data_IF_778270157604
#
_entry.id   IF_778270157604
#
_cell.length_a   1.000
_cell.length_b   1.000
_cell.length_c   1.000
_cell.angle_alpha   90.00
_cell.angle_beta   90.00
_cell.angle_gamma   90.00
#
_symmetry.space_group_name_H-M   'P 1'
#
loop_
_entity.id
_entity.type
_entity.pdbx_description
1 polymer ?
#
# COMPACT_ATOMS: atom_id res chain seq x y z
N UNK A 1 2.59 -19.30 -16.01
CA UNK A 1 3.46 -19.01 -17.65
C UNK A 1 4.00 -18.58 -17.29
N UNK A 2 5.51 -19.30 -17.95
CA UNK A 2 6.68 -19.32 -17.83
C UNK A 2 7.90 -17.75 -17.98
N UNK A 3 6.89 -17.50 -19.42
CA UNK A 3 7.52 -16.13 -19.78
C UNK A 3 7.28 -15.08 -19.15
N UNK A 4 5.85 -14.66 -18.25
CA UNK A 4 5.79 -13.82 -17.67
C UNK A 4 6.53 -13.77 -16.56
N UNK A 5 6.88 -15.17 -15.80
CA UNK A 5 7.53 -14.99 -14.71
C UNK A 5 9.20 -14.61 -14.99
N UNK A 6 9.72 -15.09 -16.10
CA UNK A 6 10.87 -14.61 -16.50
C UNK A 6 10.69 -12.92 -16.80
N UNK A 7 9.99 -12.57 -17.17
CA UNK A 7 9.64 -10.99 -17.65
C UNK A 7 9.56 -10.22 -15.98
N UNK A 8 8.81 -10.90 -14.79
CA UNK A 8 8.62 -10.57 -13.70
C UNK A 8 9.45 -10.42 -12.69
N UNK A 9 10.52 -11.74 -13.22
CA UNK A 9 11.81 -11.34 -12.35
C UNK A 9 12.88 -10.55 -12.68
N UNK A 10 13.29 -10.32 -14.02
CA UNK A 10 14.05 -9.41 -14.86
C UNK A 10 13.95 -7.98 -14.44
N UNK A 11 12.74 -7.23 -14.61
CA UNK A 11 11.85 -5.95 -14.26
C UNK A 11 11.91 -5.93 -12.70
N UNK A 12 12.01 -6.75 -12.11
CA UNK A 12 11.20 -7.11 -9.95
C UNK A 12 11.73 -5.92 -9.36
N UNK A 13 13.27 -5.76 -9.61
CA UNK A 13 14.03 -4.81 -8.57
C UNK A 13 13.90 -3.46 -9.33
N UNK A 14 13.50 -2.88 -11.00
CA UNK A 14 13.56 -1.72 -11.33
C UNK A 14 12.00 -1.31 -11.15
N UNK A 15 11.52 -2.23 -11.29
CA UNK A 15 9.71 -1.90 -10.81
C UNK A 15 9.52 -1.89 -9.03
N UNK A 16 10.17 -1.90 -8.27
CA UNK A 16 10.26 -1.92 -6.80
C UNK A 16 11.11 -0.71 -6.69
N UNK A 17 11.73 -0.62 -7.28
CA UNK A 17 12.82 0.92 -6.88
C UNK A 17 11.85 2.16 -7.42
N UNK A 18 11.29 1.94 -8.66
CA UNK A 18 10.71 3.49 -9.28
C UNK A 18 9.69 3.36 -7.77
N UNK A 19 8.90 2.27 -7.41
CA UNK A 19 7.76 2.52 -6.97
C UNK A 19 7.96 3.41 -5.05
N UNK A 20 9.51 2.44 -4.72
CA UNK A 20 10.06 3.34 -3.66
C UNK A 20 10.40 4.61 -3.95
N UNK A 21 10.89 4.94 -5.18
CA UNK A 21 10.79 6.24 -5.33
C UNK A 21 9.89 7.29 -5.15
N UNK A 22 8.59 6.67 -6.14
CA UNK A 22 7.41 7.68 -6.10
C UNK A 22 7.34 7.47 -4.84
N UNK A 23 7.00 6.54 -3.90
CA UNK A 23 7.04 6.60 -2.48
C UNK A 23 7.42 7.66 -1.27
N UNK A 24 8.74 7.84 -2.08
CA UNK A 24 9.47 8.60 -1.32
C UNK A 24 9.08 10.23 -1.78
N UNK A 25 8.78 10.53 -2.76
CA UNK A 25 8.67 11.80 -3.36
C UNK A 25 7.26 12.30 -2.73
N UNK A 26 5.84 11.23 -2.60
CA UNK A 26 4.44 11.21 -2.08
C UNK A 26 4.66 12.08 -0.69
N UNK A 27 5.97 11.12 0.15
CA UNK A 27 6.01 11.61 1.45
C UNK A 27 6.71 12.95 1.53
N UNK A 28 7.23 13.30 0.68
CA UNK A 28 7.82 15.02 0.79
C UNK A 28 7.39 15.70 2.06
N UNK A 29 6.33 15.64 2.66
CA UNK A 29 5.44 16.68 3.43
C UNK A 29 5.47 15.98 4.49
N UNK A 30 5.83 14.82 5.09
CA UNK A 30 5.64 14.52 6.23
C UNK A 30 6.85 13.35 6.42
N UNK A 31 7.43 13.05 8.15
CA UNK A 31 8.41 12.79 8.57
C UNK A 31 8.82 11.19 8.73
N UNK A 32 8.30 11.05 7.17
CA UNK A 32 8.34 9.49 6.42
C UNK A 32 8.94 9.51 5.59
N UNK A 33 10.42 8.63 5.34
CA UNK A 33 10.85 7.78 4.33
C UNK A 33 10.25 6.94 2.83
N UNK A 34 10.17 6.80 2.12
CA UNK A 34 9.83 5.78 0.99
C UNK A 34 10.55 4.49 0.61
N UNK A 35 9.42 3.70 0.88
CA UNK A 35 9.82 2.54 0.41
C UNK A 35 9.00 1.33 -0.27
N UNK A 36 9.64 0.10 -0.59
CA UNK A 36 8.98 -1.28 -1.58
C UNK A 36 9.16 -2.06 -1.04
N UNK A 37 8.37 -3.08 -0.84
CA UNK A 37 8.96 -4.55 -1.04
C UNK A 37 7.60 -5.14 -1.67
N UNK A 38 8.57 -6.03 -2.57
CA UNK A 38 7.87 -7.07 -3.66
C UNK A 38 8.32 -8.91 -3.42
N UNK A 39 7.25 -9.53 -3.15
CA UNK A 39 7.74 -10.73 -3.18
C UNK A 39 7.55 -11.65 -4.79
N UNK A 40 8.47 -12.03 -5.15
CA UNK A 40 8.26 -12.90 -6.56
C UNK A 40 8.16 -14.56 -5.85
N UNK A 41 6.97 -14.96 -6.03
CA UNK A 41 6.63 -16.54 -5.82
C UNK A 41 6.62 -17.30 -6.89
N UNK A 42 7.61 -18.39 -6.73
CA UNK A 42 7.64 -19.58 -7.56
C UNK A 42 6.74 -20.18 -8.80
N UNK A 43 6.91 -20.18 -9.66
CA UNK A 43 5.35 -20.32 -10.40
C UNK A 43 4.82 -21.67 -10.12
N UNK A 44 5.23 -22.66 -9.23
CA UNK A 44 4.54 -23.87 -8.73
C UNK A 44 3.63 -23.43 -7.50
N UNK A 45 3.88 -21.82 -6.69
CA UNK A 45 3.78 -21.68 -5.64
C UNK A 45 2.97 -20.85 -5.26
N UNK A 46 2.20 -20.36 -6.22
CA UNK A 46 1.40 -19.16 -6.03
C UNK A 46 -0.58 -18.63 -5.66
N UNK A 47 -0.59 -19.98 -4.76
CA UNK A 47 -1.22 -20.03 -4.05
C UNK A 47 -1.26 -19.01 -2.57
N UNK A 48 -2.25 -17.71 -2.76
CA UNK A 48 -2.31 -16.97 -1.93
C UNK A 48 -2.91 -17.43 -0.13
N UNK A 49 -3.44 -18.23 -0.24
CA UNK A 49 -4.36 -18.55 0.88
C UNK A 49 -3.12 -19.28 1.76
N UNK A 50 -2.02 -19.93 0.90
CA UNK A 50 -1.12 -20.88 1.21
C UNK A 50 0.79 -20.39 1.48
N UNK A 51 0.71 -20.99 0.42
CA UNK A 51 2.35 -20.54 -0.16
C UNK A 51 2.22 -18.91 0.18
N UNK A 52 1.41 -17.68 -0.56
CA UNK A 52 1.74 -16.76 -0.08
C UNK A 52 1.94 -16.14 0.88
N UNK A 53 0.63 -17.00 1.85
CA UNK A 53 0.44 -16.74 3.44
C UNK A 53 2.04 -16.54 3.97
N UNK A 54 2.33 -18.21 3.48
CA UNK A 54 4.19 -18.65 4.08
C UNK A 54 4.88 -17.24 3.90
N UNK A 55 4.79 -17.04 2.30
CA UNK A 55 5.99 -16.10 1.95
C UNK A 55 6.08 -15.07 2.65
N UNK A 56 4.84 -14.19 3.22
CA UNK A 56 4.38 -12.84 3.68
C UNK A 56 5.11 -12.96 4.95
N UNK A 57 4.69 -14.11 5.81
CA UNK A 57 5.28 -14.70 7.00
C UNK A 57 7.38 -14.37 7.08
N UNK A 58 7.74 -15.77 6.57
CA UNK A 58 8.69 -15.25 5.79
C UNK A 58 9.43 -14.16 5.80
N UNK A 59 8.84 -13.14 4.89
CA UNK A 59 9.22 -11.70 4.42
C UNK A 59 9.21 -11.19 6.05
N UNK A 60 8.09 -10.89 6.47
CA UNK A 60 8.14 -10.07 7.75
C UNK A 60 9.07 -10.53 8.59
N UNK A 61 9.31 -11.79 8.85
CA UNK A 61 9.93 -12.50 10.36
C UNK A 61 11.75 -11.66 10.02
N UNK A 62 11.61 -11.88 8.13
CA UNK A 62 12.98 -11.31 7.72
C UNK A 62 13.67 -9.87 8.40
N UNK A 63 12.62 -9.67 7.71
CA UNK A 63 12.57 -7.82 8.46
C UNK A 63 12.70 -7.62 9.47
N UNK A 64 11.39 -8.33 10.39
CA UNK A 64 11.65 -8.26 11.75
C UNK A 64 13.10 -8.61 12.29
N UNK A 65 14.04 -9.71 11.91
CA UNK A 65 14.89 -9.91 12.36
C UNK A 65 16.17 -9.04 12.09
N UNK A 66 15.91 -8.02 11.24
CA UNK A 66 16.80 -6.87 10.99
C UNK A 66 16.24 -5.62 11.48
N UNK A 67 15.24 -5.35 12.40
CA UNK A 67 14.81 -4.55 13.02
C UNK A 67 14.61 -4.71 14.48
N UNK A 68 14.85 -5.77 15.11
CA UNK A 68 15.40 -6.55 16.48
C UNK A 68 16.78 -7.03 16.24
N UNK A 69 17.58 -6.51 15.71
CA UNK A 69 19.30 -6.73 15.22
C UNK A 69 19.48 -7.46 16.99
N UNK A 70 19.27 -6.94 18.05
CA UNK A 70 19.80 -6.99 19.06
C UNK A 70 19.74 -8.32 19.59
N UNK A 71 18.14 -8.46 19.04
CA UNK A 71 17.71 -9.73 19.72
C UNK A 71 17.78 -10.86 19.19
N UNK A 72 17.75 -10.81 18.17
CA UNK A 72 18.32 -11.64 17.26
C UNK A 72 19.46 -11.89 17.11
N UNK A 73 20.56 -11.51 17.33
CA UNK A 73 21.94 -11.59 17.08
C UNK A 73 22.28 -11.06 15.97
N UNK A 74 21.61 -10.72 14.52
CA UNK A 74 21.90 -10.22 13.86
C UNK A 74 23.01 -8.56 13.75
N UNK A 75 23.84 -8.93 13.00
CA UNK A 75 24.90 -7.10 13.04
C UNK A 75 23.94 -6.36 12.38
N UNK A 76 23.86 -4.90 13.10
CA UNK A 76 23.40 -3.81 12.36
C UNK A 76 24.26 -2.69 12.03
N UNK A 77 24.44 -2.64 11.37
CA UNK A 77 25.22 -1.13 11.14
C UNK A 77 24.62 0.32 11.07
N UNK A 78 23.30 -0.01 11.43
CA UNK A 78 22.41 1.47 11.91
C UNK A 78 22.66 2.15 13.04
N UNK A 79 23.19 3.60 12.71
CA UNK A 79 23.24 4.06 14.19
C UNK A 79 22.19 4.35 14.77
N UNK A 80 20.90 4.41 14.63
CA UNK A 80 19.60 4.37 15.28
C UNK A 80 19.10 3.30 15.05
N UNK A 81 18.06 2.75 16.22
CA UNK A 81 16.65 1.99 15.41
C UNK A 81 15.97 2.55 14.24
N UNK A 82 15.21 1.75 13.05
CA UNK A 82 15.07 2.40 12.30
C UNK A 82 13.58 1.70 12.28
N UNK A 83 12.54 2.51 12.61
CA UNK A 83 10.63 2.18 12.60
C UNK A 83 10.15 1.91 10.35
N UNK A 84 9.68 0.61 10.30
CA UNK A 84 9.14 0.25 9.20
C UNK A 84 7.26 0.40 9.52
N UNK A 85 6.98 1.24 8.06
CA UNK A 85 5.30 0.95 8.31
C UNK A 85 4.69 0.67 6.96
N UNK A 86 4.48 -0.85 7.22
CA UNK A 86 3.70 -1.44 5.59
C UNK A 86 2.50 -0.92 5.00
N UNK A 87 2.24 -0.75 4.31
CA UNK A 87 0.66 -0.54 3.40
C UNK A 87 0.73 -1.56 2.88
N UNK A 88 -0.60 -1.86 2.32
CA UNK A 88 -0.79 -2.87 1.87
C UNK A 88 -0.88 -2.40 -0.32
N UNK A 89 -0.72 -3.55 -1.07
CA UNK A 89 -0.90 -3.37 -2.26
C UNK A 89 -1.22 -4.38 -2.52
N UNK A 90 -1.02 -5.12 -4.02
CA UNK A 90 -1.52 -5.89 -5.16
C UNK A 90 -1.35 -7.35 -4.31
N UNK A 91 -2.47 -7.97 -3.90
CA UNK A 91 -2.54 -9.62 -3.19
C UNK A 91 -2.01 -9.33 -1.79
N UNK A 92 -1.53 -8.16 -1.31
CA UNK A 92 -1.54 -8.34 0.53
C UNK A 92 -2.42 -7.94 1.59
N UNK A 93 -3.18 -7.00 0.58
CA UNK A 93 -4.37 -6.67 2.17
C UNK A 93 -4.69 -7.69 2.90
N UNK A 94 -5.18 -8.72 2.56
CA UNK A 94 -5.49 -9.87 3.40
C UNK A 94 -4.19 -10.31 4.70
N UNK A 95 -2.92 -9.96 4.09
CA UNK A 95 -2.16 -10.00 5.43
C UNK A 95 -1.73 -9.07 6.17
N UNK A 96 -2.24 -7.69 6.30
CA UNK A 96 -1.82 -6.40 7.18
C UNK A 96 -2.04 -7.30 8.53
N UNK A 97 -3.09 -7.70 9.10
CA UNK A 97 -3.67 -7.98 10.22
C UNK A 97 -2.48 -9.23 10.58
N UNK A 98 -2.25 -10.13 9.70
CA UNK A 98 -0.82 -11.31 10.25
C UNK A 98 0.13 -10.43 10.43
N UNK A 99 0.73 -9.96 9.87
CA UNK A 99 1.78 -8.94 9.79
C UNK A 99 2.01 -8.22 11.46
N UNK A 100 0.75 -7.52 11.88
CA UNK A 100 0.83 -6.59 12.87
C UNK A 100 0.95 -7.92 14.38
N UNK A 101 0.41 -9.10 14.18
CA UNK A 101 0.09 -9.94 15.11
C UNK A 101 1.57 -10.91 15.39
N UNK A 102 2.18 -11.14 14.05
CA UNK A 102 3.61 -11.56 14.25
C UNK A 102 4.13 -11.23 15.02
N UNK A 103 4.63 -9.60 14.26
CA UNK A 103 5.74 -8.71 14.96
C UNK A 103 5.14 -8.44 16.47
N UNK A 104 3.92 -8.60 17.16
CA UNK A 104 3.16 -8.66 18.31
C UNK A 104 4.01 -10.02 19.02
N UNK A 105 3.87 -11.10 18.33
CA UNK A 105 4.19 -12.23 19.37
C UNK A 105 5.74 -12.16 18.99
N UNK A 106 6.52 -11.64 18.01
CA UNK A 106 8.15 -11.49 18.54
C UNK A 106 9.10 -10.26 19.21
N UNK A 107 7.78 -10.10 19.86
CA UNK A 107 7.46 -8.84 21.00
C UNK A 107 8.70 -7.34 20.35
N UNK A 108 8.16 -7.46 19.36
CA UNK A 108 8.38 -5.85 18.45
C UNK A 108 7.07 -4.88 19.17
N UNK A 109 7.75 -3.65 20.24
CA UNK A 109 6.88 -2.64 20.35
C UNK A 109 6.01 -2.53 19.99
N UNK A 110 5.87 -1.49 18.81
CA UNK A 110 5.75 -0.96 17.81
C UNK A 110 4.59 -1.87 16.61
N UNK A 111 4.37 -2.90 17.10
CA UNK A 111 3.52 -4.18 16.24
C UNK A 111 1.93 -3.53 16.00
N UNK A 112 1.53 -2.51 16.37
CA UNK A 112 0.19 -2.82 16.11
C UNK A 112 0.04 -1.30 14.69
N UNK A 113 1.85 -0.50 15.05
CA UNK A 113 1.90 0.54 13.63
C UNK A 113 2.57 -0.22 12.56
N UNK A 114 3.39 -1.50 12.77
CA UNK A 114 4.01 -2.23 11.56
C UNK A 114 3.46 -2.20 10.20
N UNK A 115 2.37 -2.39 10.57
CA UNK A 115 1.30 -2.89 9.02
C UNK A 115 -0.23 -2.04 9.55
N UNK A 116 -0.14 -0.90 8.40
CA UNK A 116 -1.78 -0.54 8.01
C UNK A 116 -3.11 -1.40 7.15
N UNK A 117 -3.82 -0.59 6.94
CA UNK A 117 -5.14 -1.23 6.74
C UNK A 117 -5.76 -2.53 7.46
N UNK A 118 -5.86 -2.60 8.53
CA UNK A 118 -5.95 -3.65 9.52
C UNK A 118 -7.45 -2.90 9.97
N UNK A 119 -8.04 -4.26 10.45
CA UNK A 119 -9.33 -3.67 11.21
C UNK A 119 -9.44 -2.79 12.35
N UNK A 120 -9.86 -1.32 12.75
CA UNK A 120 -10.12 -1.17 13.79
C UNK A 120 -10.16 -1.69 15.60
N UNK A 121 -10.47 -3.13 15.91
CA UNK A 121 -10.17 -3.55 16.65
C UNK A 121 -8.42 -3.82 17.25
N UNK A 122 -7.71 -3.86 15.58
CA UNK A 122 -6.72 -3.70 15.81
C UNK A 122 -5.47 -2.10 15.89
N UNK A 123 -6.38 -1.28 15.37
CA UNK A 123 -5.97 0.06 15.41
C UNK A 123 -6.00 0.37 13.74
N UNK A 124 -6.47 -0.02 13.12
CA UNK A 124 -6.53 -0.14 11.64
C UNK A 124 -7.49 1.26 11.37
N UNK A 125 -8.06 1.94 10.48
CA UNK A 125 -8.66 3.36 9.95
C UNK A 125 -9.13 2.35 8.76
N UNK A 126 -10.50 2.33 8.63
CA UNK A 126 -10.97 2.02 7.26
C UNK A 126 -10.86 3.35 6.06
N UNK A 127 -10.25 3.25 5.35
CA UNK A 127 -9.80 4.62 4.20
C UNK A 127 -10.99 4.33 3.17
N UNK A 128 -11.76 3.48 3.36
CA UNK A 128 -12.70 3.13 1.97
C UNK A 128 -13.80 3.63 2.74
N UNK A 129 -14.14 4.03 4.13
CA UNK A 129 -15.66 4.40 4.61
C UNK A 129 -15.35 5.98 4.92
N UNK A 130 -14.14 5.97 4.85
CA UNK A 130 -13.91 7.39 5.52
C UNK A 130 -13.23 8.35 3.95
N UNK A 131 -13.81 7.85 3.17
CA UNK A 131 -13.17 8.11 1.28
C UNK A 131 -11.61 8.86 1.88
N UNK A 132 -10.21 8.44 2.26
CA UNK A 132 -9.55 9.96 2.35
C UNK A 132 -8.83 10.00 1.32
N UNK A 133 -8.54 8.77 0.32
CA UNK A 133 -8.22 9.26 -0.75
C UNK A 133 -8.76 9.93 -1.91
N UNK A 134 -10.20 9.54 -1.99
CA UNK A 134 -10.69 10.30 -3.06
C UNK A 134 -11.35 11.70 -2.71
N UNK A 135 -11.54 11.54 -1.34
CA UNK A 135 -11.14 13.23 -0.69
C UNK A 135 -10.08 13.96 -1.38
N UNK A 136 -8.96 13.47 -0.96
CA UNK A 136 -7.97 14.13 -1.10
C UNK A 136 -7.59 14.51 -2.64
N UNK A 137 -7.78 13.60 -3.09
CA UNK A 137 -7.79 13.65 -5.35
C UNK A 137 -8.79 15.10 -5.27
N UNK A 138 -9.83 14.18 -4.95
CA UNK A 138 -10.93 15.46 -5.01
C UNK A 138 -11.34 16.77 -5.17
N UNK A 139 -10.47 16.90 -3.57
CA UNK A 139 -10.16 18.46 -3.39
C UNK A 139 -9.17 18.92 -3.86
N UNK A 140 -8.10 18.25 -5.02
CA UNK A 140 -6.99 18.48 -5.39
C UNK A 140 -7.55 19.01 -6.84
N UNK A 141 -8.84 18.47 -7.17
CA UNK A 141 -9.80 18.75 -8.43
C UNK A 141 -10.29 19.77 -8.52
N UNK A 142 -10.86 19.92 -7.55
CA UNK A 142 -11.40 21.41 -6.79
C UNK A 142 -10.58 22.48 -6.93
N UNK A 143 -9.30 22.40 -6.64
CA UNK A 143 -8.72 23.56 -6.06
C UNK A 143 -8.03 23.80 -7.69
N UNK A 144 -8.22 22.86 -8.32
CA UNK A 144 -7.76 23.34 -9.75
C UNK A 144 -8.37 23.99 -10.78
N UNK A 145 -10.02 23.37 -10.54
CA UNK A 145 -10.99 23.89 -11.57
C UNK A 145 -11.09 25.60 -11.12
N UNK A 146 -11.21 25.69 -9.36
CA UNK A 146 -11.46 26.65 -9.02
C UNK A 146 -10.28 28.07 -9.38
N UNK A 147 -9.12 27.43 -9.90
CA UNK A 147 -7.82 28.14 -10.62
C UNK A 147 -8.11 28.54 -11.70
N UNK A 148 -9.28 27.54 -12.66
CA UNK A 148 -9.07 27.86 -13.94
C UNK A 148 -10.50 28.40 -14.14
N UNK A 149 -11.31 28.79 -12.96
CA UNK A 149 -12.79 29.37 -13.25
C UNK A 149 -13.83 28.36 -13.54
N UNK A 150 -13.36 27.35 -13.58
CA UNK A 150 -14.41 26.44 -14.03
C UNK A 150 -15.29 25.43 -12.74
N UNK A 151 -16.63 25.88 -13.29
CA UNK A 151 -17.58 24.97 -12.38
C UNK A 151 -17.27 22.76 -12.24
N UNK A 152 -17.07 22.56 -11.96
CA UNK A 152 -17.00 20.89 -11.72
C UNK A 152 -18.54 20.71 -11.98
N UNK A 153 -19.82 20.91 -12.14
CA UNK A 153 -20.89 20.56 -12.46
C UNK A 153 -21.39 20.61 -14.34
N UNK A 154 -20.60 21.30 -14.70
CA UNK A 154 -20.42 21.43 -16.27
C UNK A 154 -19.72 20.60 -17.00
N UNK A 155 -18.67 19.64 -16.06
CA UNK A 155 -17.70 19.11 -17.24
C UNK A 155 -18.64 17.73 -17.23
N UNK A 156 -17.52 17.02 -17.94
CA UNK A 156 -17.98 15.43 -18.21
C UNK A 156 -16.59 15.00 -18.05
N UNK A 157 -16.58 13.42 -17.02
CA UNK A 157 -15.71 13.25 -16.45
C UNK A 157 -15.41 11.63 -17.29
N UNK A 158 -14.55 11.04 -17.15
CA UNK A 158 -14.48 9.84 -17.51
C UNK A 158 -13.52 8.74 -16.59
N UNK A 159 -13.33 7.58 -15.90
CA UNK A 159 -12.73 7.58 -15.16
C UNK A 159 -12.52 5.76 -14.98
N UNK A 160 -11.45 5.62 -14.72
CA UNK A 160 -10.89 4.21 -14.85
C UNK A 160 -10.91 3.52 -13.43
N UNK A 161 -11.53 2.29 -12.92
CA UNK A 161 -12.03 1.93 -11.19
C UNK A 161 -13.30 2.18 -11.24
N UNK A 162 -14.03 1.37 -11.08
CA UNK A 162 -15.20 1.48 -11.28
C UNK A 162 -15.78 1.52 -9.55
N UNK A 163 -17.57 1.18 -9.11
CA UNK A 163 -18.51 1.53 -8.02
C UNK A 163 -18.29 0.23 -7.35
N UNK A 164 -16.89 -0.95 -7.33
CA UNK A 164 -16.43 -2.05 -6.52
C UNK A 164 -14.98 -1.39 -6.31
N UNK A 165 -14.45 -0.53 -6.76
CA UNK A 165 -13.40 0.25 -6.42
C UNK A 165 -13.30 0.93 -4.90
N UNK A 166 -12.02 1.47 -4.31
CA UNK A 166 -11.75 1.56 -2.95
C UNK A 166 -12.09 3.36 -3.25
N UNK A 167 -11.53 3.99 -4.19
CA UNK A 167 -11.38 4.99 -4.68
C UNK A 167 -12.75 5.72 -5.67
N UNK A 168 -13.08 4.49 -6.58
CA UNK A 168 -13.94 5.10 -7.93
C UNK A 168 -15.33 5.58 -7.46
N UNK A 169 -15.90 4.02 -6.25
CA UNK A 169 -16.96 4.56 -5.15
C UNK A 169 -17.22 5.73 -4.59
N UNK A 170 -16.47 5.65 -3.96
CA UNK A 170 -16.66 7.28 -3.03
C UNK A 170 -16.23 8.50 -4.29
N UNK A 171 -16.10 8.65 -5.39
CA UNK A 171 -15.95 9.54 -6.10
C UNK A 171 -17.23 9.65 -6.51
N UNK A 172 -17.74 8.71 -7.29
CA UNK A 172 -19.23 8.48 -7.83
C UNK A 172 -19.67 9.12 -7.41
N UNK A 173 -20.12 9.02 -5.93
CA UNK A 173 -20.51 9.60 -4.96
C UNK A 173 -20.57 11.08 -4.25
N UNK A 174 -19.37 11.47 -4.27
CA UNK A 174 -18.99 12.64 -4.06
C UNK A 174 -19.06 13.61 -5.31
N UNK A 175 -18.64 13.69 -6.21
CA UNK A 175 -18.51 14.58 -7.18
C UNK A 175 -19.93 15.16 -8.13
N UNK A 176 -19.72 16.15 -8.16
CA UNK A 176 -20.31 16.74 -9.49
C UNK A 176 -20.54 16.99 -10.75
N UNK A 177 -19.43 16.31 -11.12
CA UNK A 177 -19.27 16.37 -13.09
C UNK A 177 -20.36 15.12 -13.86
N UNK A 178 -20.70 15.68 -14.55
CA UNK A 178 -20.99 14.27 -15.74
C UNK A 178 -20.26 13.10 -15.91
N UNK A 179 -20.30 12.34 -14.73
CA UNK A 179 -19.71 10.99 -15.30
C UNK A 179 -19.98 10.19 -16.68
N UNK A 180 -19.67 10.14 -18.19
CA UNK A 180 -20.09 9.95 -18.89
C UNK A 180 -19.26 8.33 -19.46
N UNK A 181 -18.33 8.09 -18.77
CA UNK A 181 -18.41 6.64 -18.61
C UNK A 181 -16.89 5.88 -17.86
N UNK A 182 -17.35 4.91 -17.00
CA UNK A 182 -16.50 4.23 -16.16
C UNK A 182 -15.97 2.93 -16.56
N UNK A 183 -14.35 2.36 -16.61
CA UNK A 183 -13.70 1.49 -17.08
C UNK A 183 -13.27 0.91 -15.75
N UNK A 184 -13.60 -0.74 -15.86
CA UNK A 184 -13.79 -1.51 -15.05
C UNK A 184 -13.07 -2.60 -15.22
#
# INVERSE_FOLDING_TARGET
NKQVYKKNCATLLEENYNLAYTQQLKNKDIPEGGSKGTILMDTDSQNLKTSGREAFNNYIDALLDCILAKETGLYSNLSKPEMLFFGPDENTAGFMKLGALRAKARGYTYWKSLTTGKSVVLGGIPHDKYAMTTNSIHQYVLELLDKLGLEESKLTKVMSGGPDGDLGSNEILISKDKTIAICD
#
